data_IF_829024790505
#
_entry.id   IF_829024790505
#
_cell.length_a   1.000
_cell.length_b   1.000
_cell.length_c   1.000
_cell.angle_alpha   90.00
_cell.angle_beta   90.00
_cell.angle_gamma   90.00
#
_symmetry.space_group_name_H-M   'P 1'
#
loop_
_entity.id
_entity.type
_entity.pdbx_description
1 polymer ?
#
# COMPACT_ATOMS: atom_id res chain seq x y z
N UNK A 1 1.07 6.82 -23.54
CA UNK A 1 0.72 6.89 -25.13
C UNK A 1 0.27 5.86 -25.94
N UNK A 2 0.72 4.69 -25.68
CA UNK A 2 0.20 3.12 -25.61
C UNK A 2 -1.27 3.09 -25.77
N UNK A 3 -1.50 3.86 -24.27
CA UNK A 3 -2.90 3.18 -24.15
C UNK A 3 -3.92 4.50 -24.82
N UNK A 4 -3.70 5.60 -25.20
CA UNK A 4 -4.63 6.31 -26.38
C UNK A 4 -4.25 5.98 -27.74
N UNK A 5 -3.38 4.55 -27.99
CA UNK A 5 -3.31 4.46 -29.27
C UNK A 5 -4.24 2.64 -29.57
N UNK A 6 -5.06 2.68 -28.50
CA UNK A 6 -5.81 1.33 -28.39
C UNK A 6 -5.18 0.07 -28.01
N UNK A 7 -3.96 0.44 -27.49
CA UNK A 7 -3.26 -0.93 -26.95
C UNK A 7 -3.47 -1.08 -25.30
N UNK A 8 -4.08 -2.12 -24.96
CA UNK A 8 -4.93 -2.13 -23.58
C UNK A 8 -3.61 -2.78 -22.59
N UNK A 9 -3.00 -1.35 -22.46
CA UNK A 9 -1.83 -1.89 -20.99
C UNK A 9 -2.47 -0.42 -19.76
N UNK A 10 -2.39 -0.87 -19.24
CA UNK A 10 -2.29 -0.46 -17.21
C UNK A 10 -1.42 -0.76 -16.66
N UNK A 11 -0.83 0.61 -15.70
CA UNK A 11 0.20 0.57 -14.88
C UNK A 11 -0.61 1.37 -13.65
N UNK A 12 0.75 0.83 -12.72
CA UNK A 12 0.24 1.16 -11.16
C UNK A 12 1.34 1.60 -10.63
N UNK A 13 1.61 2.84 -9.92
CA UNK A 13 2.79 3.32 -9.36
C UNK A 13 3.62 2.75 -7.97
N UNK A 14 4.84 2.21 -8.27
CA UNK A 14 4.89 1.10 -6.77
C UNK A 14 5.33 2.55 -6.08
N UNK A 15 5.21 1.92 -4.81
CA UNK A 15 5.83 3.16 -3.53
C UNK A 15 7.58 3.63 -3.76
N UNK A 16 8.41 2.45 -4.31
CA UNK A 16 9.62 2.93 -4.86
C UNK A 16 9.75 3.48 -5.98
N UNK A 17 8.78 4.41 -6.49
CA UNK A 17 8.87 5.51 -7.28
C UNK A 17 8.84 6.96 -6.23
N UNK A 18 9.30 6.64 -5.01
CA UNK A 18 9.43 7.81 -3.96
C UNK A 18 8.45 8.86 -4.17
N UNK A 19 7.29 8.60 -4.75
CA UNK A 19 6.24 10.28 -4.89
C UNK A 19 6.01 10.81 -3.40
N UNK A 20 6.37 11.68 -2.92
CA UNK A 20 6.44 12.27 -1.77
C UNK A 20 5.30 13.35 -1.16
N UNK A 21 4.91 14.16 -2.67
CA UNK A 21 4.62 15.54 -2.37
C UNK A 21 2.82 15.54 -3.17
N UNK A 22 2.34 16.56 -2.70
CA UNK A 22 1.14 16.78 -3.63
C UNK A 22 0.84 16.61 -5.34
N UNK A 23 2.36 17.94 -5.67
CA UNK A 23 2.37 18.61 -7.00
C UNK A 23 2.94 17.35 -7.75
N UNK A 24 3.74 16.62 -7.31
CA UNK A 24 4.15 14.91 -7.81
C UNK A 24 2.86 14.18 -8.35
N UNK A 25 1.65 14.02 -7.26
CA UNK A 25 0.94 13.36 -7.57
C UNK A 25 0.07 13.87 -8.54
N UNK A 26 -0.30 15.39 -8.31
CA UNK A 26 -0.89 16.13 -9.49
C UNK A 26 -0.34 16.06 -10.61
N UNK A 27 1.35 16.48 -11.01
CA UNK A 27 1.53 16.68 -12.00
C UNK A 27 1.39 14.72 -12.86
N UNK A 28 1.36 13.94 -11.91
CA UNK A 28 1.41 12.14 -12.57
C UNK A 28 0.21 12.08 -12.95
N UNK A 29 -1.20 12.71 -12.06
CA UNK A 29 -2.53 12.57 -12.49
C UNK A 29 -3.00 13.34 -14.28
N UNK A 30 -2.50 14.53 -13.91
CA UNK A 30 -2.53 15.53 -15.05
C UNK A 30 -2.01 14.65 -16.22
N UNK A 31 -0.75 13.94 -16.46
CA UNK A 31 -0.45 12.98 -17.42
C UNK A 31 -0.85 11.57 -17.62
N UNK A 32 -1.33 11.39 -16.81
CA UNK A 32 -2.66 10.21 -16.80
C UNK A 32 -3.61 10.57 -18.01
N UNK A 33 -4.16 11.58 -17.01
CA UNK A 33 -5.48 11.95 -18.04
C UNK A 33 -4.88 12.44 -19.28
N UNK A 34 -3.99 12.98 -19.48
CA UNK A 34 -3.72 13.80 -20.69
C UNK A 34 -3.80 12.33 -21.81
N UNK A 35 -3.40 11.02 -21.45
CA UNK A 35 -3.37 9.85 -22.01
C UNK A 35 -4.32 9.06 -21.79
N UNK A 36 -5.72 9.31 -21.43
CA UNK A 36 -7.07 8.67 -21.34
C UNK A 36 -7.72 8.62 -22.99
N UNK A 37 -8.29 7.87 -22.60
CA UNK A 37 -9.02 7.77 -24.36
C UNK A 37 -10.16 8.48 -23.91
N UNK A 38 -11.25 8.50 -25.52
CA UNK A 38 -12.73 9.04 -25.38
C UNK A 38 -13.38 8.96 -24.87
N UNK A 39 -13.31 7.01 -24.43
CA UNK A 39 -14.71 6.64 -23.00
C UNK A 39 -14.00 7.39 -21.77
N UNK A 40 -13.35 8.19 -21.42
CA UNK A 40 -12.76 8.73 -20.17
C UNK A 40 -11.80 7.65 -19.28
N UNK A 41 -11.19 6.08 -19.93
CA UNK A 41 -10.45 4.99 -19.37
C UNK A 41 -9.08 6.18 -19.44
N UNK A 42 -7.99 5.64 -18.57
CA UNK A 42 -7.09 6.25 -18.30
C UNK A 42 -6.11 5.08 -17.65
N UNK A 43 -4.82 4.86 -18.32
CA UNK A 43 -3.94 3.99 -18.14
C UNK A 43 -3.08 3.92 -16.73
N UNK A 44 -3.46 4.98 -15.89
CA UNK A 44 -3.14 4.67 -14.75
C UNK A 44 -4.32 4.19 -13.48
N UNK A 45 -4.27 2.92 -13.33
CA UNK A 45 -5.04 2.43 -12.37
C UNK A 45 -5.56 2.13 -10.91
N UNK A 46 -3.71 2.95 -10.41
CA UNK A 46 -3.25 2.68 -8.86
C UNK A 46 -2.07 3.72 -8.89
N UNK A 47 -1.78 4.29 -7.68
CA UNK A 47 -0.83 5.00 -7.79
C UNK A 47 -0.33 4.71 -5.81
N UNK A 48 0.60 4.46 -5.58
CA UNK A 48 1.53 4.28 -3.95
C UNK A 48 1.73 5.53 -3.72
N UNK A 49 1.48 6.26 -2.47
CA UNK A 49 2.64 7.44 -2.23
C UNK A 49 3.87 6.71 -1.11
N UNK A 50 4.93 7.63 -1.52
CA UNK A 50 6.24 7.25 -0.57
C UNK A 50 5.66 6.66 1.13
N UNK A 51 6.43 5.94 1.34
CA UNK A 51 6.31 5.64 3.10
C UNK A 51 6.80 7.01 3.92
N UNK A 52 7.28 8.09 3.19
CA UNK A 52 7.75 9.31 3.93
C UNK A 52 6.38 10.37 3.47
N UNK A 53 5.30 10.39 3.05
CA UNK A 53 3.99 11.14 3.32
C UNK A 53 3.99 10.99 4.73
N UNK A 54 2.85 12.23 5.05
CA UNK A 54 2.12 12.62 6.50
C UNK A 54 0.94 12.72 6.19
N UNK A 55 -0.03 13.04 7.11
CA UNK A 55 -1.40 13.57 7.05
C UNK A 55 -1.96 14.58 6.56
N UNK A 56 -1.17 15.17 6.37
CA UNK A 56 -1.41 17.15 5.54
C UNK A 56 -1.15 17.04 4.00
N UNK A 57 -0.15 15.85 3.77
CA UNK A 57 -0.09 15.31 2.16
C UNK A 57 -1.08 14.32 1.33
N UNK A 58 -1.87 13.85 2.65
CA UNK A 58 -3.17 12.87 2.13
C UNK A 58 -4.48 13.67 1.92
N UNK A 59 -4.49 14.94 2.78
CA UNK A 59 -5.48 15.77 3.10
C UNK A 59 -5.17 16.61 1.96
N UNK A 60 -3.95 17.50 1.21
CA UNK A 60 -3.98 18.27 0.69
C UNK A 60 -4.22 17.48 -1.08
N UNK A 61 -3.71 16.35 -1.00
CA UNK A 61 -4.47 15.85 -2.18
C UNK A 61 -5.36 14.88 -2.98
N UNK A 62 -6.34 15.38 -1.42
CA UNK A 62 -7.74 14.46 -1.23
C UNK A 62 -8.04 15.25 -2.59
N UNK A 63 -8.13 16.59 -2.45
CA UNK A 63 -8.98 17.68 -3.43
C UNK A 63 -9.26 17.50 -4.67
N UNK A 64 -7.61 16.89 -5.65
CA UNK A 64 -7.96 16.90 -6.68
C UNK A 64 -8.03 15.30 -6.93
N UNK A 65 -8.38 14.37 -6.11
CA UNK A 65 -8.48 13.01 -6.04
C UNK A 65 -9.49 12.24 -5.76
N UNK A 66 -10.21 13.05 -6.40
CA UNK A 66 -12.42 12.24 -6.70
C UNK A 66 -12.15 10.69 -7.43
N UNK A 67 -11.36 10.82 -8.27
CA UNK A 67 -11.49 9.84 -9.45
C UNK A 67 -10.34 8.67 -9.50
N UNK A 68 -9.38 8.97 -8.07
CA UNK A 68 -8.10 7.91 -8.11
C UNK A 68 -8.35 7.56 -7.13
N UNK A 69 -7.96 6.13 -6.83
CA UNK A 69 -7.62 5.32 -5.47
C UNK A 69 -6.44 5.48 -4.94
N UNK A 70 -5.97 5.39 -4.20
CA UNK A 70 -4.42 5.66 -3.24
C UNK A 70 -4.51 4.45 -2.48
N UNK A 71 -3.11 3.96 -2.18
CA UNK A 71 -2.70 3.32 -1.49
C UNK A 71 -1.66 3.60 -0.30
N UNK A 72 -1.87 2.71 1.09
CA UNK A 72 -1.12 3.46 1.95
C UNK A 72 -0.99 2.58 2.99
N UNK A 73 0.83 2.66 3.08
CA UNK A 73 1.26 1.22 3.86
C UNK A 73 1.21 1.49 5.51
N UNK A 74 0.68 0.60 6.07
CA UNK A 74 0.35 0.83 7.36
C UNK A 74 1.55 0.17 8.55
N UNK A 75 1.77 -0.40 7.89
CA UNK A 75 2.74 -1.85 8.44
C UNK A 75 3.83 -1.84 7.38
N UNK A 76 5.38 -1.72 7.05
CA UNK A 76 6.09 -2.43 6.07
C UNK A 76 6.70 -3.65 7.32
N UNK A 77 7.61 -4.52 6.14
CA UNK A 77 8.89 -5.26 6.39
C UNK A 77 10.13 -4.52 7.02
N UNK A 78 10.23 -5.63 8.32
CA UNK A 78 11.67 -5.05 9.24
C UNK A 78 12.72 -4.67 8.67
N UNK A 79 13.03 -5.19 7.49
CA UNK A 79 14.11 -4.73 6.46
C UNK A 79 13.63 -4.28 4.75
N UNK A 80 14.76 -2.85 4.94
CA UNK A 80 15.06 -2.52 3.19
C UNK A 80 14.19 -2.32 2.43
N UNK A 81 13.12 -1.52 3.14
CA UNK A 81 11.90 -0.38 2.41
C UNK A 81 11.72 1.05 3.61
N UNK A 82 11.52 0.52 4.57
CA UNK A 82 11.58 1.51 6.05
C UNK A 82 12.17 1.75 6.96
N UNK A 83 12.27 2.71 7.83
CA UNK A 83 13.15 3.26 8.91
C UNK A 83 11.88 2.62 9.92
N UNK A 84 12.29 1.51 10.68
CA UNK A 84 11.11 1.39 11.95
C UNK A 84 11.65 2.32 13.22
N UNK A 85 10.36 1.79 14.04
CA UNK A 85 9.39 1.05 13.94
C UNK A 85 8.34 1.67 12.77
N UNK A 86 8.25 1.53 12.17
CA UNK A 86 6.64 1.86 10.94
C UNK A 86 5.33 1.27 10.88
N UNK A 87 4.85 2.13 11.97
CA UNK A 87 3.27 2.19 11.82
C UNK A 87 2.41 2.81 12.00
N UNK A 88 1.40 3.39 10.68
CA UNK A 88 0.76 4.29 10.29
C UNK A 88 -1.01 4.23 11.07
N UNK A 89 -1.02 3.10 11.83
CA UNK A 89 -2.53 3.09 12.03
C UNK A 89 -3.21 4.02 12.60
N UNK A 90 -2.71 5.09 14.06
CA UNK A 90 -2.94 6.06 14.16
C UNK A 90 -3.08 7.37 13.49
N UNK A 91 -2.13 7.41 12.40
CA UNK A 91 -2.54 8.26 11.63
C UNK A 91 -3.55 7.98 10.05
N UNK A 92 -3.72 6.91 9.89
CA UNK A 92 -4.95 6.10 9.02
C UNK A 92 -6.32 6.24 9.71
N UNK A 93 -5.80 6.03 11.24
CA UNK A 93 -7.56 6.33 11.75
C UNK A 93 -7.96 7.20 12.02
N UNK A 94 -6.85 8.70 12.41
CA UNK A 94 -7.45 10.04 11.91
C UNK A 94 -7.67 10.81 10.94
N UNK A 95 -7.21 10.37 9.59
CA UNK A 95 -7.80 11.25 8.74
C UNK A 95 -8.57 10.11 7.91
N UNK A 96 -8.99 8.90 7.97
CA UNK A 96 -9.96 7.86 7.26
C UNK A 96 -11.27 8.71 7.39
N UNK A 97 -11.43 9.42 8.16
CA UNK A 97 -13.09 9.64 8.28
C UNK A 97 -13.39 10.94 7.50
N UNK A 98 -11.84 11.98 6.77
CA UNK A 98 -11.80 12.78 6.46
C UNK A 98 -11.47 12.38 4.53
N UNK A 99 -10.95 11.65 4.45
CA UNK A 99 -10.26 11.99 3.27
C UNK A 99 -10.39 10.57 2.82
N UNK A 100 -11.19 9.99 1.83
CA UNK A 100 -12.28 9.09 0.95
C UNK A 100 -11.39 8.24 0.71
N UNK A 101 -11.43 6.88 0.39
CA UNK A 101 -10.44 5.88 -0.90
C UNK A 101 -9.65 5.88 -0.52
N UNK A 102 -9.21 5.46 0.84
CA UNK A 102 -7.69 5.23 1.07
C UNK A 102 -7.96 3.44 1.49
N UNK A 103 -6.71 3.29 0.26
CA UNK A 103 -6.34 1.51 0.93
C UNK A 103 -5.44 1.06 1.58
N UNK A 104 -5.83 0.82 3.21
CA UNK A 104 -4.62 0.28 3.76
C UNK A 104 -4.05 -0.93 3.40
N UNK A 105 -2.66 -0.84 3.45
CA UNK A 105 -1.68 -2.11 2.77
C UNK A 105 -0.89 -2.24 3.95
N UNK A 106 -0.89 -3.42 4.46
CA UNK A 106 0.35 -4.00 5.24
C UNK A 106 1.36 -4.93 4.42
N UNK A 107 2.60 -5.09 4.63
CA UNK A 107 3.75 -5.20 3.73
C UNK A 107 4.14 -6.22 5.11
N UNK A 108 4.47 -5.92 6.34
CA UNK A 108 4.70 -6.64 7.66
C UNK A 108 3.74 -6.73 8.61
N UNK A 109 4.50 -6.99 9.71
CA UNK A 109 3.93 -7.25 10.97
C UNK A 109 3.24 -6.20 11.58
N UNK A 110 3.41 -5.49 12.66
CA UNK A 110 2.99 -4.90 13.66
C UNK A 110 4.60 -5.07 14.29
N UNK A 111 5.68 -3.89 14.07
CA UNK A 111 7.03 -3.65 14.61
C UNK A 111 7.47 -4.42 15.79
N UNK A 112 6.49 -4.21 16.92
CA UNK A 112 6.43 -4.94 18.53
C UNK A 112 6.45 -5.94 18.39
N UNK A 113 6.09 -7.00 17.38
CA UNK A 113 5.91 -8.66 17.03
C UNK A 113 7.03 -8.86 15.89
N UNK A 114 6.64 -8.18 14.70
CA UNK A 114 8.14 -8.73 13.98
C UNK A 114 9.20 -8.28 14.36
N UNK A 115 9.94 -7.62 15.22
CA UNK A 115 11.33 -7.05 15.57
C UNK A 115 11.57 -8.72 16.69
N UNK A 116 10.62 -9.18 16.85
CA UNK A 116 10.94 -10.73 17.67
C UNK A 116 11.16 -11.77 17.03
N UNK A 117 10.82 -12.14 15.82
CA UNK A 117 10.97 -13.17 15.13
C UNK A 117 12.50 -13.19 14.90
N UNK A 118 12.61 -14.85 14.29
CA UNK A 118 14.14 -15.35 14.70
C UNK A 118 14.38 -14.87 13.28
N UNK A 119 13.46 -14.81 12.46
CA UNK A 119 13.58 -14.27 10.88
C UNK A 119 13.23 -12.94 10.63
N UNK A 120 13.39 -11.73 10.69
CA UNK A 120 12.71 -10.47 10.58
C UNK A 120 12.10 -10.73 9.24
N UNK A 121 11.19 -10.29 8.92
CA UNK A 121 10.14 -9.96 7.79
C UNK A 121 11.11 -9.02 6.49
N UNK A 122 10.88 -9.23 5.68
CA UNK A 122 11.75 -8.45 4.62
C UNK A 122 11.38 -8.66 3.35
N UNK A 123 11.04 -7.60 2.43
CA UNK A 123 11.09 -7.55 1.59
C UNK A 123 11.21 -8.14 -0.41
N UNK A 124 12.22 -8.15 0.57
CA UNK A 124 13.12 -9.00 -0.39
C UNK A 124 13.14 -10.73 -0.19
N UNK A 125 12.85 -10.71 0.16
CA UNK A 125 12.13 -12.47 0.30
C UNK A 125 11.39 -13.14 -0.63
N UNK A 126 10.23 -11.99 -1.35
CA UNK A 126 9.28 -12.03 -1.94
C UNK A 126 10.12 -12.23 -3.67
N UNK A 127 11.27 -12.10 -3.92
CA UNK A 127 12.21 -12.13 -5.04
C UNK A 127 12.93 -13.68 -4.79
N UNK A 128 12.80 -14.56 -3.43
CA UNK A 128 13.56 -15.57 -3.56
C UNK A 128 12.50 -16.59 -4.02
N UNK A 129 13.69 -17.46 -4.49
CA UNK A 129 13.62 -18.76 -5.44
C UNK A 129 12.55 -19.91 -4.38
N UNK A 130 11.73 -20.61 -4.43
CA UNK A 130 10.98 -21.26 -3.83
C UNK A 130 11.77 -22.40 -3.13
N UNK A 131 12.46 -23.24 -4.32
CA UNK A 131 13.23 -24.25 -3.55
C UNK A 131 14.42 -23.46 -2.69
N UNK A 132 15.07 -22.89 -3.17
CA UNK A 132 16.21 -22.04 -2.09
C UNK A 132 15.30 -21.67 -0.76
N UNK A 133 14.12 -21.05 -0.60
CA UNK A 133 13.56 -21.02 0.65
C UNK A 133 13.61 -22.22 1.58
N UNK A 134 13.02 -23.01 0.41
CA UNK A 134 12.48 -24.67 1.25
C UNK A 134 14.29 -25.03 1.71
N UNK A 135 15.29 -25.16 0.71
CA UNK A 135 16.43 -25.49 1.21
C UNK A 135 16.93 -25.29 2.37
N UNK A 136 16.71 -23.95 2.29
CA UNK A 136 17.72 -22.60 3.52
C UNK A 136 16.57 -23.30 5.17
N UNK A 137 16.16 -23.44 5.24
CA UNK A 137 14.89 -23.79 6.28
C UNK A 137 13.82 -22.41 6.43
N UNK A 138 13.94 -21.76 5.29
CA UNK A 138 12.97 -20.67 5.99
C UNK A 138 11.65 -20.60 5.61
N UNK A 139 11.17 -21.59 5.21
CA UNK A 139 9.36 -21.63 4.66
C UNK A 139 8.31 -21.63 6.06
N UNK A 140 8.87 -21.92 7.02
CA UNK A 140 8.13 -21.78 8.63
C UNK A 140 8.12 -20.24 8.60
N UNK A 141 9.36 -19.74 9.05
CA UNK A 141 9.40 -18.20 8.96
C UNK A 141 8.38 -17.61 8.38
N UNK A 142 8.59 -17.12 7.00
CA UNK A 142 8.33 -16.80 6.07
C UNK A 142 6.37 -16.47 6.28
N UNK A 143 5.63 -17.90 6.68
CA UNK A 143 4.57 -18.17 6.56
C UNK A 143 4.26 -17.59 8.05
N UNK A 144 5.43 -17.60 8.90
CA UNK A 144 5.12 -16.60 10.18
C UNK A 144 4.77 -15.24 9.79
N UNK A 145 5.74 -14.86 9.11
CA UNK A 145 5.83 -13.55 8.79
C UNK A 145 4.77 -12.43 7.96
N UNK A 146 4.18 -13.60 7.04
CA UNK A 146 2.79 -13.34 6.45
C UNK A 146 1.69 -13.65 7.28
N UNK A 147 1.81 -14.49 8.45
CA UNK A 147 0.30 -14.50 9.76
C UNK A 147 0.63 -13.54 10.05
N UNK A 148 1.52 -12.71 10.82
CA UNK A 148 1.77 -11.79 11.17
C UNK A 148 1.37 -10.33 10.98
N UNK A 149 1.37 -10.28 9.25
CA UNK A 149 1.07 -9.22 8.32
C UNK A 149 -0.29 -8.95 8.41
N UNK A 150 -0.81 -10.31 8.64
CA UNK A 150 -2.72 -10.25 8.47
C UNK A 150 -3.26 -9.83 10.17
N UNK A 151 -2.26 -10.48 10.91
CA UNK A 151 -2.84 -9.96 12.58
C UNK A 151 -2.58 -8.17 12.38
N UNK A 152 -1.42 -7.88 11.82
CA UNK A 152 -1.87 -6.21 11.16
C UNK A 152 -2.91 -5.53 10.66
N UNK A 153 -3.23 -6.34 9.74
CA UNK A 153 -4.16 -5.69 9.06
C UNK A 153 -5.78 -5.82 10.04
N UNK A 154 -5.94 -7.40 10.47
CA UNK A 154 -7.00 -7.38 11.72
C UNK A 154 -6.81 -6.05 12.68
N UNK A 155 -5.75 -5.99 13.03
CA UNK A 155 -5.73 -4.56 14.12
C UNK A 155 -6.14 -3.55 13.62
N UNK A 156 -5.56 -3.44 12.55
CA UNK A 156 -6.19 -2.22 11.34
C UNK A 156 -7.75 -2.03 11.55
N UNK A 157 -8.40 -3.47 10.92
CA UNK A 157 -9.50 -2.86 10.88
C UNK A 157 -10.42 -2.76 12.27
N UNK A 158 -10.04 -3.47 13.45
CA UNK A 158 -10.63 -3.33 14.64
C UNK A 158 -10.60 -1.74 14.89
N UNK A 159 -9.70 -1.29 15.33
CA UNK A 159 -9.23 -0.11 15.23
C UNK A 159 -9.79 1.50 14.16
N UNK A 160 -10.52 0.80 13.13
CA UNK A 160 -11.16 1.52 12.08
C UNK A 160 -12.60 1.71 12.85
N UNK A 161 -12.84 0.21 13.20
CA UNK A 161 -14.36 0.25 13.46
C UNK A 161 -14.44 0.95 14.89
N UNK A 162 -13.99 0.46 15.65
CA UNK A 162 -13.60 0.93 17.30
C UNK A 162 -13.86 2.70 17.10
N UNK A 163 -13.42 3.31 16.29
CA UNK A 163 -14.24 4.56 15.88
C UNK A 163 -15.21 4.46 15.12
N UNK A 164 -15.65 3.67 14.85
CA UNK A 164 -17.13 4.06 13.78
C UNK A 164 -16.76 4.15 12.27
N UNK A 165 -15.58 3.95 11.83
CA UNK A 165 -15.28 3.90 10.45
C UNK A 165 -15.57 2.40 9.46
N UNK A 166 -16.38 2.84 8.77
CA UNK A 166 -16.81 1.59 8.15
C UNK A 166 -15.78 1.40 6.84
N UNK A 167 -14.79 -0.01 6.24
CA UNK A 167 -14.13 -0.23 5.54
C UNK A 167 -14.97 -1.40 4.15
N UNK A 168 -14.13 -1.66 3.21
CA UNK A 168 -14.20 -2.89 2.10
C UNK A 168 -13.52 -3.49 2.54
N UNK A 169 -13.46 -4.85 3.09
CA UNK A 169 -12.70 -5.98 2.57
C UNK A 169 -12.54 -6.24 1.62
N UNK A 170 -11.50 -7.12 1.61
CA UNK A 170 -11.44 -7.44 -0.67
C UNK A 170 -12.26 -8.95 -0.73
N UNK A 171 -12.82 -8.81 -1.48
CA UNK A 171 -14.51 -9.64 -1.26
C UNK A 171 -14.01 -11.10 -2.28
N UNK A 172 -12.65 -11.15 -3.21
CA UNK A 172 -12.92 -12.28 -3.86
C UNK A 172 -10.98 -12.78 -3.28
N UNK A 173 -10.76 -13.16 -2.23
CA UNK A 173 -8.99 -13.46 -1.63
C UNK A 173 -9.48 -14.88 -1.33
N UNK A 174 -10.62 -15.29 -1.51
CA UNK A 174 -10.51 -17.03 -0.32
C UNK A 174 -11.91 -17.66 -1.30
N UNK A 175 -11.93 -16.90 -2.61
CA UNK A 175 -12.95 -17.75 -3.90
C UNK A 175 -11.89 -18.49 -4.89
#
# INVERSE_FOLDING_TARGET
>A
MLYKLGVDIQFKISVFFGADNPYNALWIMMMAKLFSREDGTSPLIGFNWSNSINNETMELSADFRRALGFEHHITEPQKNIVIQPYNRRAELVDVAGRVANIAAKHEGGDPEVDVTRTHLSDVLDYFREKQEVIASGDWDHLLQNYLDKVDACNRTAWALTEKGLSFVAARNLHQ
#
